data_IF_026770906842
#
_entry.id   IF_026770906842
#
_cell.length_a   1.000
_cell.length_b   1.000
_cell.length_c   1.000
_cell.angle_alpha   90.00
_cell.angle_beta   90.00
_cell.angle_gamma   90.00
#
_symmetry.space_group_name_H-M   'P 1'
#
loop_
_entity.id
_entity.type
_entity.pdbx_description
1 polymer ?
#
# COMPACT_ATOMS: atom_id res chain seq x y z
N UNK A 1 -9.81 -9.30 -38.68
CA UNK A 1 -9.91 -8.18 -38.80
C UNK A 1 -8.69 -7.40 -38.15
N UNK A 2 -7.34 -7.30 -38.34
CA UNK A 2 -6.36 -6.86 -37.73
C UNK A 2 -6.08 -5.44 -37.32
N UNK A 3 -5.84 -5.62 -36.06
CA UNK A 3 -5.77 -4.29 -35.40
C UNK A 3 -4.03 -3.90 -35.38
N UNK A 4 -3.57 -2.96 -36.42
CA UNK A 4 -2.73 -2.71 -36.72
C UNK A 4 -1.98 -2.15 -35.18
N UNK A 5 -0.48 -2.52 -35.48
CA UNK A 5 0.41 -1.93 -34.40
C UNK A 5 1.25 -0.59 -35.63
N UNK A 6 0.96 0.49 -34.36
CA UNK A 6 1.42 1.52 -34.50
C UNK A 6 2.59 1.63 -33.78
N UNK A 7 3.47 1.04 -34.34
CA UNK A 7 5.01 0.98 -33.43
C UNK A 7 5.54 2.38 -34.46
N UNK A 8 5.66 3.69 -33.47
CA UNK A 8 6.33 4.74 -34.09
C UNK A 8 7.81 4.35 -33.36
N UNK A 9 8.44 4.13 -34.50
CA UNK A 9 10.22 3.99 -34.23
C UNK A 9 10.89 5.38 -33.97
N UNK A 10 11.60 5.47 -32.81
CA UNK A 10 12.28 6.29 -32.67
C UNK A 10 13.65 5.98 -33.16
N UNK A 11 14.36 7.16 -34.13
CA UNK A 11 15.48 7.15 -34.03
C UNK A 11 16.39 7.97 -33.63
N UNK A 12 16.27 6.90 -32.60
CA UNK A 12 17.18 7.25 -31.14
C UNK A 12 17.19 5.75 -30.21
N UNK A 13 18.25 5.27 -30.24
CA UNK A 13 18.12 4.00 -29.56
C UNK A 13 18.13 3.94 -28.16
N UNK A 14 16.70 4.55 -27.52
CA UNK A 14 16.65 4.40 -25.85
C UNK A 14 15.39 3.86 -25.70
N UNK A 15 15.39 2.48 -25.51
CA UNK A 15 13.87 1.49 -25.26
C UNK A 15 13.01 2.37 -24.61
N UNK A 16 11.83 3.08 -25.37
CA UNK A 16 10.77 3.73 -23.78
C UNK A 16 10.13 2.35 -23.34
N UNK A 17 10.04 2.65 -21.63
CA UNK A 17 9.83 1.63 -20.63
C UNK A 17 8.45 1.74 -21.10
N UNK A 18 7.79 0.37 -21.11
CA UNK A 18 6.19 0.93 -20.78
C UNK A 18 6.05 1.02 -19.20
N UNK A 19 4.70 1.71 -19.23
CA UNK A 19 3.95 2.09 -17.85
C UNK A 19 4.11 1.11 -16.94
N UNK A 20 3.73 -0.31 -17.59
CA UNK A 20 3.98 -1.71 -16.62
C UNK A 20 5.16 -1.71 -16.27
N UNK A 21 6.47 -1.81 -17.23
CA UNK A 21 7.72 -1.70 -16.76
C UNK A 21 8.01 -0.82 -15.56
N UNK A 22 7.79 0.74 -16.24
CA UNK A 22 7.94 1.67 -14.73
C UNK A 22 7.77 1.83 -13.24
N UNK A 23 5.96 1.28 -13.49
CA UNK A 23 5.60 0.77 -12.06
C UNK A 23 6.07 -0.30 -11.86
N UNK A 24 6.38 -1.60 -12.34
CA UNK A 24 7.31 -2.82 -12.29
C UNK A 24 8.60 -2.13 -10.94
N UNK A 25 9.17 -1.61 -11.83
CA UNK A 25 10.21 -0.95 -11.53
C UNK A 25 10.55 -0.49 -10.03
N UNK A 26 9.66 1.03 -10.07
CA UNK A 26 9.64 2.01 -9.11
C UNK A 26 9.23 1.51 -7.39
N UNK A 27 8.48 0.55 -7.88
CA UNK A 27 7.59 0.38 -6.34
C UNK A 27 7.92 -1.22 -5.76
N UNK A 28 8.76 -2.48 -6.94
CA UNK A 28 8.70 -3.27 -6.01
C UNK A 28 10.22 -3.52 -5.75
N UNK A 29 11.15 -2.61 -5.99
CA UNK A 29 12.57 -2.47 -5.06
C UNK A 29 12.40 -2.10 -3.42
N UNK A 30 11.99 -1.13 -3.39
CA UNK A 30 12.02 -0.72 -1.80
C UNK A 30 10.54 -1.24 -1.54
N UNK A 31 9.81 -1.84 -1.41
CA UNK A 31 8.48 -2.87 -0.75
C UNK A 31 8.87 -4.01 -1.01
N UNK A 32 9.53 -5.14 -1.80
CA UNK A 32 10.14 -6.37 -1.65
C UNK A 32 11.36 -6.38 -0.38
N UNK A 33 12.17 -5.37 -0.94
CA UNK A 33 13.20 -5.67 0.65
C UNK A 33 12.52 -5.18 1.71
N UNK A 34 11.76 -4.16 2.19
CA UNK A 34 11.34 -3.79 3.21
C UNK A 34 10.33 -5.15 4.07
N UNK A 35 9.13 -5.88 3.00
CA UNK A 35 9.00 -6.80 3.81
C UNK A 35 9.92 -8.21 3.67
N UNK A 36 10.47 -8.30 2.88
CA UNK A 36 11.95 -9.33 3.57
C UNK A 36 12.56 -9.17 4.85
N UNK A 37 12.91 -7.76 5.06
CA UNK A 37 13.69 -7.39 5.87
C UNK A 37 12.47 -7.50 7.27
N UNK A 38 11.33 -7.29 7.18
CA UNK A 38 9.92 -7.27 8.01
C UNK A 38 10.09 -8.61 8.26
N UNK A 39 9.93 -9.50 6.99
CA UNK A 39 9.59 -11.10 7.80
C UNK A 39 10.76 -11.53 8.92
N UNK A 40 12.23 -10.99 8.50
CA UNK A 40 13.31 -11.42 9.08
C UNK A 40 13.73 -10.88 10.65
N UNK A 41 13.04 -9.62 10.72
CA UNK A 41 13.57 -8.85 12.09
C UNK A 41 12.42 -8.82 12.47
N UNK A 42 11.08 -8.26 12.25
CA UNK A 42 10.10 -7.84 12.73
C UNK A 42 9.71 -9.01 14.19
N UNK A 43 9.38 -9.20 15.32
CA UNK A 43 8.73 -9.81 16.25
C UNK A 43 8.23 -9.15 17.15
N UNK A 44 6.66 -9.44 16.86
CA UNK A 44 5.48 -9.08 17.04
C UNK A 44 5.20 -9.24 18.71
N UNK A 45 4.64 -8.45 19.47
CA UNK A 45 4.03 -8.28 20.72
C UNK A 45 2.67 -8.79 21.02
N UNK A 46 2.18 -9.36 22.11
CA UNK A 46 1.05 -9.65 22.40
C UNK A 46 0.07 -8.42 22.41
N UNK A 47 0.84 -6.81 22.81
CA UNK A 47 -0.01 -5.55 22.54
C UNK A 47 0.10 -5.08 21.57
N UNK A 48 0.67 -5.52 20.78
CA UNK A 48 0.21 -4.99 19.39
C UNK A 48 -0.77 -5.16 18.43
N UNK A 49 -0.96 -3.82 17.86
CA UNK A 49 -2.33 -3.73 16.35
C UNK A 49 -1.71 -3.22 15.76
N UNK A 50 -1.87 -4.16 14.85
CA UNK A 50 -1.64 -4.40 13.14
C UNK A 50 -2.96 -4.20 12.02
N UNK A 51 -2.96 -2.76 11.81
CA UNK A 51 -3.97 -2.45 10.74
C UNK A 51 -3.26 -2.42 9.36
N UNK A 52 -4.47 -3.84 8.73
CA UNK A 52 -4.03 -4.63 7.24
C UNK A 52 -5.20 -3.74 6.06
N UNK A 53 -4.30 -3.48 5.24
CA UNK A 53 -5.69 -3.30 3.79
C UNK A 53 -4.87 -3.42 2.60
N UNK A 54 -5.62 -3.41 1.58
CA UNK A 54 -5.16 -3.29 -0.04
C UNK A 54 -4.97 -2.00 -0.06
N UNK A 55 -3.61 -1.58 -0.40
CA UNK A 55 -3.59 -0.23 -0.86
C UNK A 55 -4.68 0.74 -1.24
N UNK A 56 -5.61 1.28 -0.61
CA UNK A 56 -6.62 3.10 -1.33
C UNK A 56 -7.77 2.38 -0.79
N UNK A 57 -8.07 1.26 0.31
CA UNK A 57 -9.00 0.12 0.88
C UNK A 57 -9.60 1.30 1.63
N UNK A 58 -8.56 2.63 2.18
CA UNK A 58 -9.03 3.46 3.86
C UNK A 58 -8.14 3.28 4.84
N UNK A 59 -6.96 3.22 4.43
CA UNK A 59 -5.91 2.47 5.20
C UNK A 59 -5.87 4.22 5.98
N UNK A 60 -5.64 5.07 5.50
CA UNK A 60 -5.66 6.03 6.31
C UNK A 60 -6.19 6.54 7.37
N UNK A 61 -7.98 6.76 6.42
CA UNK A 61 -9.15 6.83 7.86
C UNK A 61 -8.80 5.43 9.19
N UNK A 62 -8.58 4.55 8.75
CA UNK A 62 -8.38 3.29 9.85
C UNK A 62 -7.58 4.10 10.67
N UNK A 63 -6.20 4.34 10.24
CA UNK A 63 -5.28 4.76 10.95
C UNK A 63 -5.51 6.07 12.32
N UNK A 64 -6.59 7.13 11.48
CA UNK A 64 -6.51 7.85 12.33
C UNK A 64 -7.91 7.22 13.16
N UNK A 65 -8.55 6.52 13.12
CA UNK A 65 -9.48 6.19 14.16
C UNK A 65 -9.37 5.56 15.35
N UNK A 66 -8.03 4.37 14.51
CA UNK A 66 -7.41 3.73 16.04
C UNK A 66 -6.20 4.29 16.44
N UNK A 67 -5.91 5.07 16.07
CA UNK A 67 -5.07 6.53 16.52
C UNK A 67 -5.51 6.55 18.02
N UNK A 68 -6.80 7.18 17.26
CA UNK A 68 -7.71 8.38 18.16
C UNK A 68 -8.26 7.47 19.39
N UNK A 69 -8.51 6.36 19.06
CA UNK A 69 -9.43 5.50 20.08
C UNK A 69 -8.04 5.00 21.24
N UNK A 70 -7.13 4.46 20.73
CA UNK A 70 -5.85 4.28 21.64
C UNK A 70 -5.22 5.32 22.40
N UNK A 71 -4.84 5.96 21.61
CA UNK A 71 -4.71 7.23 22.28
C UNK A 71 -5.03 8.31 23.04
N UNK A 72 -7.04 7.91 23.01
CA UNK A 72 -7.80 9.23 23.64
C UNK A 72 -7.23 9.48 25.29
N UNK A 73 -7.44 8.93 25.91
CA UNK A 73 -6.55 8.98 27.36
C UNK A 73 -5.55 8.94 27.99
N UNK A 74 -4.65 9.31 27.18
CA UNK A 74 -3.04 9.30 26.84
C UNK A 74 -2.61 11.23 26.90
N UNK A 75 -3.46 11.37 28.02
CA UNK A 75 -3.00 13.42 28.18
C UNK A 75 -2.15 13.91 28.01
N UNK A 76 -0.20 12.82 27.63
CA UNK A 76 0.51 13.01 27.19
C UNK A 76 0.54 12.72 25.68
N UNK A 77 -0.40 13.42 24.87
CA UNK A 77 -0.32 13.36 23.58
C UNK A 77 1.41 14.46 23.24
N UNK A 78 2.29 13.90 22.86
CA UNK A 78 3.42 14.31 22.89
C UNK A 78 3.38 15.57 21.45
N UNK A 79 4.38 15.84 20.52
CA UNK A 79 4.11 16.79 19.48
C UNK A 79 3.36 15.91 18.10
N UNK A 80 3.20 14.70 18.25
CA UNK A 80 2.08 13.93 17.60
C UNK A 80 0.86 14.33 17.83
N UNK A 81 -0.06 15.36 17.05
CA UNK A 81 -1.45 15.41 16.73
C UNK A 81 -1.58 15.09 15.96
N UNK A 82 -3.26 14.68 15.40
CA UNK A 82 -3.72 14.80 13.84
C UNK A 82 -3.83 16.67 13.72
N UNK A 83 -3.73 17.54 14.24
CA UNK A 83 -3.39 18.92 14.25
C UNK A 83 -1.92 19.10 13.76
N UNK A 84 -0.98 18.63 14.04
CA UNK A 84 0.49 18.67 13.40
C UNK A 84 1.12 17.75 12.84
N UNK A 85 0.07 16.78 12.32
CA UNK A 85 1.19 14.93 11.75
C UNK A 85 0.63 14.58 11.03
N UNK A 86 0.35 14.60 9.75
CA UNK A 86 -0.13 13.44 8.78
C UNK A 86 -0.47 11.86 9.54
N UNK A 87 -1.39 11.44 9.23
CA UNK A 87 -1.77 10.07 10.01
C UNK A 87 -1.17 8.97 9.68
N UNK A 88 -0.13 8.92 8.60
CA UNK A 88 0.87 8.44 7.92
C UNK A 88 1.92 8.07 8.62
N UNK A 89 2.26 8.98 8.88
CA UNK A 89 3.66 9.75 10.20
C UNK A 89 3.03 8.92 11.57
N UNK A 90 1.65 8.92 11.80
CA UNK A 90 1.19 8.71 13.19
C UNK A 90 1.38 6.66 13.39
N UNK A 91 0.96 6.51 12.64
CA UNK A 91 0.78 4.79 12.04
C UNK A 91 1.57 4.30 10.77
N UNK A 92 2.72 4.00 11.26
CA UNK A 92 3.60 3.78 10.22
C UNK A 92 3.77 2.52 9.76
N UNK A 93 3.61 2.23 8.34
CA UNK A 93 3.66 0.81 7.52
C UNK A 93 5.17 0.14 7.59
N UNK A 94 5.06 -1.03 8.11
CA UNK A 94 6.10 -1.67 8.52
C UNK A 94 6.82 -2.05 7.13
N UNK A 95 6.51 -2.58 5.88
CA UNK A 95 7.09 -2.00 4.81
C UNK A 95 7.94 -1.20 4.39
N UNK A 96 8.09 0.00 5.16
CA UNK A 96 8.50 1.27 5.42
C UNK A 96 9.55 1.39 6.17
N UNK A 97 9.32 0.77 7.66
CA UNK A 97 10.31 1.34 8.55
C UNK A 97 9.89 0.40 9.92
N UNK A 98 10.92 0.19 10.88
CA UNK A 98 10.22 -0.68 12.22
C UNK A 98 9.73 0.29 12.85
N UNK A 99 8.76 -0.09 13.31
CA UNK A 99 7.65 0.29 14.74
C UNK A 99 8.63 0.73 15.87
N UNK A 100 8.04 2.32 16.32
CA UNK A 100 8.66 2.12 17.52
C UNK A 100 8.52 2.02 18.78
N UNK A 101 8.94 1.97 19.90
CA UNK A 101 9.33 1.73 21.03
C UNK A 101 7.49 1.84 22.37
N UNK A 102 6.71 2.79 21.60
CA UNK A 102 5.59 3.24 22.31
C UNK A 102 4.69 2.31 22.35
N UNK A 103 4.01 1.97 24.01
CA UNK A 103 3.29 0.63 23.93
C UNK A 103 1.81 1.33 24.40
N UNK A 104 1.08 0.64 23.68
CA UNK A 104 0.86 -0.19 22.75
C UNK A 104 1.19 0.27 21.49
N UNK A 105 1.75 -0.64 20.42
CA UNK A 105 2.46 -0.42 18.94
C UNK A 105 1.46 -0.19 17.99
N UNK A 106 1.11 0.46 17.73
CA UNK A 106 0.12 0.57 16.23
C UNK A 106 0.38 0.99 15.27
N UNK A 107 0.57 -0.04 14.18
CA UNK A 107 1.57 0.09 13.05
C UNK A 107 0.66 -0.39 11.35
N UNK A 108 1.11 -0.46 10.38
CA UNK A 108 0.09 -0.90 9.54
C UNK A 108 1.28 -1.59 8.32
N UNK A 109 0.04 -2.79 7.62
CA UNK A 109 0.87 -3.12 6.41
C UNK A 109 -0.29 -3.60 5.27
N UNK A 110 0.31 -3.37 4.14
CA UNK A 110 -0.71 -3.36 2.67
C UNK A 110 0.38 -4.69 2.35
N UNK A 111 0.88 -5.84 3.12
CA UNK A 111 1.47 -6.85 2.92
C UNK A 111 0.31 -8.44 2.91
N UNK A 112 -0.07 -8.83 1.95
CA UNK A 112 -1.24 -9.97 1.84
C UNK A 112 -0.80 -10.89 2.95
N UNK A 113 -2.06 -11.18 3.65
CA UNK A 113 -1.90 -11.90 5.00
C UNK A 113 -0.73 -13.35 4.80
N UNK A 114 -0.36 -13.80 3.82
CA UNK A 114 0.24 -15.01 3.86
C UNK A 114 2.18 -14.56 3.84
N UNK A 115 2.32 -13.39 3.24
CA UNK A 115 3.64 -12.65 3.52
C UNK A 115 3.89 -11.88 4.64
N UNK A 116 2.54 -11.63 6.04
CA UNK A 116 3.15 -11.41 7.21
C UNK A 116 4.54 -12.16 7.76
N UNK A 117 5.05 -11.27 8.84
CA UNK A 117 5.68 -11.98 9.87
C UNK A 117 5.28 -13.23 10.58
N UNK A 118 6.05 -14.27 10.69
CA UNK A 118 5.34 -15.58 11.23
C UNK A 118 5.17 -15.17 12.73
N UNK A 119 6.14 -14.28 13.46
CA UNK A 119 6.12 -14.02 14.64
C UNK A 119 4.45 -13.11 15.07
N UNK A 120 4.10 -12.64 14.06
CA UNK A 120 2.40 -11.94 14.46
C UNK A 120 1.54 -13.11 14.36
N UNK A 121 1.89 -14.23 13.55
CA UNK A 121 0.62 -14.87 13.71
C UNK A 121 0.87 -15.84 14.79
N UNK A 122 1.98 -15.94 15.24
CA UNK A 122 2.60 -16.85 16.70
C UNK A 122 1.85 -16.11 18.05
N UNK A 123 1.11 -14.98 18.21
CA UNK A 123 1.25 -13.50 18.90
C UNK A 123 -0.03 -13.54 19.45
N UNK A 124 -0.54 -12.91 20.31
CA UNK A 124 -1.71 -12.02 20.71
C UNK A 124 -2.04 -10.74 20.32
N UNK A 125 -1.04 -10.42 19.15
CA UNK A 125 -1.46 -9.60 17.99
C UNK A 125 -2.82 -8.95 17.43
N UNK A 126 -3.25 -8.31 17.69
CA UNK A 126 -4.47 -7.59 17.41
C UNK A 126 -4.13 -7.21 15.61
N UNK A 127 -5.05 -8.23 14.65
CA UNK A 127 -5.12 -7.61 13.11
C UNK A 127 -6.57 -7.25 12.97
N UNK A 128 -6.37 -5.59 12.59
CA UNK A 128 -7.58 -5.27 11.93
C UNK A 128 -7.49 -4.96 10.41
N UNK A 129 -8.60 -5.38 9.71
CA UNK A 129 -8.48 -5.41 8.19
C UNK A 129 -9.40 -4.32 7.67
N UNK A 130 -9.14 -3.65 6.96
CA UNK A 130 -10.23 -3.11 6.08
C UNK A 130 -10.19 -3.24 4.78
N UNK A 131 -11.68 -3.45 4.40
CA UNK A 131 -11.90 -3.71 2.57
C UNK A 131 -12.22 -2.71 1.94
N UNK A 132 -12.60 -2.56 0.57
CA UNK A 132 -13.20 -1.86 -0.13
C UNK A 132 -13.56 -2.42 -1.15
N UNK A 133 -14.89 -2.26 -1.65
CA UNK A 133 -15.30 -2.35 -3.14
C UNK A 133 -14.07 -2.31 -4.55
N UNK A 134 -14.12 -3.71 -4.95
CA UNK A 134 -12.45 -3.46 -5.84
C UNK A 134 -13.25 -2.47 -7.06
N UNK A 135 -14.39 -2.28 -7.27
CA UNK A 135 -14.36 -1.15 -8.09
C UNK A 135 -14.32 0.53 -8.29
N UNK A 136 -14.80 0.71 -6.42
CA UNK A 136 -14.10 1.33 -5.79
C UNK A 136 -12.51 1.74 -5.38
N UNK A 137 -11.94 0.84 -5.48
CA UNK A 137 -10.58 0.39 -5.05
C UNK A 137 -9.78 1.12 -5.98
N UNK A 138 -10.54 0.30 -7.33
CA UNK A 138 -9.15 0.87 -8.73
C UNK A 138 -9.34 2.04 -9.06
N UNK A 139 -10.91 2.66 -8.95
CA UNK A 139 -10.50 4.02 -9.01
C UNK A 139 -10.21 4.92 -8.50
N UNK A 140 -10.17 4.59 -7.10
CA UNK A 140 -8.84 5.32 -6.09
C UNK A 140 -8.04 4.99 -6.38
N UNK A 141 -7.23 3.47 -6.81
CA UNK A 141 -5.83 3.81 -7.02
C UNK A 141 -5.58 4.46 -8.47
N UNK A 142 -5.89 4.26 -9.17
CA UNK A 142 -5.95 5.24 -10.48
C UNK A 142 -5.76 6.70 -10.12
N UNK A 143 -6.56 7.11 -9.53
CA UNK A 143 -6.78 8.47 -9.43
C UNK A 143 -5.31 8.54 -8.76
N UNK A 144 -4.36 8.05 -7.18
CA UNK A 144 -3.65 7.70 -6.59
C UNK A 144 -2.50 7.57 -7.62
N UNK A 145 -2.11 6.97 -8.66
CA UNK A 145 -1.21 6.86 -9.07
C UNK A 145 -1.05 7.70 -10.17
N UNK A 146 -1.84 8.61 -10.77
CA UNK A 146 -1.93 9.44 -12.20
C UNK A 146 -0.86 10.84 -10.77
N UNK A 147 -1.62 11.09 -9.90
CA UNK A 147 -1.35 12.18 -8.93
C UNK A 147 0.34 11.54 -8.65
N UNK A 148 0.64 10.80 -8.23
CA UNK A 148 2.33 10.27 -8.07
C UNK A 148 3.11 10.02 -8.83
N UNK A 149 3.14 9.94 -9.87
CA UNK A 149 3.98 9.30 -11.29
C UNK A 149 3.69 11.02 -12.54
N UNK A 150 2.88 11.57 -12.13
CA UNK A 150 2.19 12.61 -13.04
C UNK A 150 1.27 12.72 -13.94
N UNK A 151 0.33 13.48 -15.10
CA UNK A 151 -0.46 12.95 -15.63
C UNK A 151 0.00 11.90 -17.03
N UNK A 152 0.32 10.57 -16.62
CA UNK A 152 0.12 9.59 -17.48
C UNK A 152 -1.14 9.80 -18.78
N UNK A 153 -1.33 9.99 -19.58
CA UNK A 153 -2.44 10.23 -20.50
C UNK A 153 -4.23 10.06 -20.16
N UNK A 154 -4.74 10.74 -20.06
CA UNK A 154 -6.07 10.54 -19.40
C UNK A 154 -6.86 10.34 -20.32
N UNK A 155 -6.11 9.41 -21.39
CA UNK A 155 -7.54 9.24 -22.71
C UNK A 155 -8.46 8.12 -21.89
N UNK A 156 -9.46 7.79 -22.18
CA UNK A 156 -10.74 6.85 -22.13
C UNK A 156 -9.89 5.57 -22.43
N UNK A 157 -9.16 4.89 -23.70
CA UNK A 157 -8.34 3.89 -23.76
C UNK A 157 -7.30 3.46 -22.45
N UNK A 158 -6.45 4.42 -22.08
CA UNK A 158 -5.56 4.12 -20.93
C UNK A 158 -6.27 3.43 -19.79
N UNK A 159 -7.71 4.22 -19.45
CA UNK A 159 -8.07 3.44 -18.16
C UNK A 159 -8.91 2.20 -17.97
N UNK A 160 -9.66 1.67 -19.30
CA UNK A 160 -9.44 0.74 -19.86
C UNK A 160 -8.10 -0.28 -19.33
N UNK A 161 -7.43 0.05 -20.50
CA UNK A 161 -6.08 -1.25 -20.28
C UNK A 161 -5.35 -1.20 -18.56
N UNK A 162 -5.37 -0.10 -18.13
CA UNK A 162 -5.49 -0.03 -17.02
C UNK A 162 -6.52 -0.78 -16.03
N UNK A 163 -7.77 -0.77 -16.18
CA UNK A 163 -8.70 -1.64 -15.41
C UNK A 163 -8.14 -3.23 -15.56
N UNK A 164 -8.01 -3.50 -16.81
CA UNK A 164 -7.81 -4.96 -17.54
C UNK A 164 -6.47 -5.47 -16.87
N UNK A 165 -5.14 -4.64 -16.55
CA UNK A 165 -4.25 -4.84 -15.89
C UNK A 165 -4.25 -5.24 -14.11
N UNK A 166 -5.33 -4.37 -13.83
CA UNK A 166 -5.90 -4.46 -12.26
C UNK A 166 -6.72 -6.01 -12.45
N UNK A 167 -7.84 -5.77 -13.07
CA UNK A 167 -8.47 -7.24 -12.98
C UNK A 167 -7.75 -8.53 -13.39
N UNK A 168 -6.20 -8.13 -14.24
CA UNK A 168 -5.32 -9.14 -13.99
C UNK A 168 -4.06 -9.72 -12.91
N UNK A 169 -4.73 -8.60 -12.12
CA UNK A 169 -4.06 -8.70 -10.75
C UNK A 169 -2.71 -7.98 -10.31
N UNK A 170 -2.16 -7.79 -11.75
CA UNK A 170 -1.10 -6.59 -11.74
C UNK A 170 -0.75 -5.70 -11.15
N UNK A 171 -0.98 -5.12 -9.95
CA UNK A 171 -0.82 -3.97 -9.38
C UNK A 171 -0.08 -4.47 -8.14
N UNK A 172 0.16 -3.34 -6.90
CA UNK A 172 0.69 -2.82 -6.16
C UNK A 172 0.07 -3.74 -5.20
N UNK A 173 0.85 -5.38 -4.07
CA UNK A 173 -0.08 -5.63 -3.32
C UNK A 173 -0.76 -6.63 -3.87
N UNK A 174 -1.46 -6.84 -5.25
CA UNK A 174 -2.28 -7.67 -5.95
C UNK A 174 -2.11 -9.24 -5.92
N UNK A 175 -2.82 -10.17 -6.01
CA UNK A 175 -4.15 -9.67 -6.90
C UNK A 175 -5.25 -8.92 -5.74
N UNK A 176 -6.04 -8.41 -5.90
CA UNK A 176 -7.09 -7.96 -4.87
C UNK A 176 -8.19 -8.76 -4.13
N UNK A 177 -8.41 -10.09 -4.90
CA UNK A 177 -9.21 -11.46 -4.44
C UNK A 177 -8.31 -12.35 -3.81
N UNK A 178 -7.04 -12.16 -3.68
CA UNK A 178 -6.32 -13.34 -2.58
C UNK A 178 -5.36 -12.30 -1.44
N UNK A 179 -5.87 -10.98 -1.31
CA UNK A 179 -5.41 -10.21 -0.46
C UNK A 179 -7.13 -9.91 0.58
N UNK A 180 -8.28 -9.98 0.21
CA UNK A 180 -9.58 -10.01 0.80
C UNK A 180 -9.52 -11.00 1.62
#
# INVERSE_FOLDING_TARGET
MEISKVTKNNEEGERVETIEEILAKLEKVKYIQGILSLQTQFVARDDDILLTSCPKSGSLWLKSLIFSIVKRNNDNNGPLSFSTCNPHNLVRALELSLPDEAKPRIMSAHSPYPSLPPSIMSSNCKIIYICRNPLDLFVSHWHFIHKLFGDINTEPTHLEECFDVFCKGVHPFGPFWDHI
#
